data_IF_477174587358
#
_entry.id   IF_477174587358
#
_cell.length_a   1.000
_cell.length_b   1.000
_cell.length_c   1.000
_cell.angle_alpha   90.00
_cell.angle_beta   90.00
_cell.angle_gamma   90.00
#
_symmetry.space_group_name_H-M   'P 1'
#
loop_
_entity.id
_entity.type
_entity.pdbx_description
1 polymer ?
#
# COMPACT_ATOMS: atom_id res chain seq x y z
N UNK A 1 -6.23 -8.93 13.35
CA UNK A 1 -5.31 -8.97 11.91
C UNK A 1 -6.73 -8.75 11.22
N UNK A 2 -6.11 -7.22 10.78
CA UNK A 2 -6.97 -6.83 9.66
C UNK A 2 -6.24 -7.49 8.04
N UNK A 3 -7.02 -8.43 7.93
CA UNK A 3 -6.84 -8.90 6.54
C UNK A 3 -7.71 -7.91 5.59
N UNK A 4 -6.63 -7.35 4.14
CA UNK A 4 -7.10 -6.31 3.23
C UNK A 4 -8.17 -7.47 2.62
N UNK A 5 -9.83 -6.52 2.11
CA UNK A 5 -10.80 -7.52 1.45
C UNK A 5 -10.18 -7.95 -0.10
N UNK A 6 -10.54 -8.59 -0.95
CA UNK A 6 -10.35 -8.62 -2.06
C UNK A 6 -10.86 -7.60 -2.98
N UNK A 7 -11.72 -6.75 -2.84
CA UNK A 7 -11.71 -5.30 -3.01
C UNK A 7 -10.55 -4.60 -3.18
N UNK A 8 -9.73 -4.45 -2.04
CA UNK A 8 -9.04 -3.95 -1.43
C UNK A 8 -7.47 -4.12 -2.35
N UNK A 9 -7.44 -5.52 -2.16
CA UNK A 9 -6.30 -6.09 -3.15
C UNK A 9 -6.46 -5.79 -4.35
N UNK A 10 -7.78 -6.12 -5.17
CA UNK A 10 -7.89 -5.56 -6.80
C UNK A 10 -7.82 -4.05 -6.64
N UNK A 11 -8.08 -2.92 -6.04
CA UNK A 11 -7.59 -1.72 -5.95
C UNK A 11 -6.32 -1.12 -5.90
N UNK A 12 -5.72 -1.87 -5.12
CA UNK A 12 -4.16 -2.05 -4.96
C UNK A 12 -3.20 -2.45 -6.05
N UNK A 13 -3.61 -3.65 -6.36
CA UNK A 13 -2.89 -3.84 -7.36
C UNK A 13 -3.24 -3.34 -9.25
N UNK A 14 -4.19 -2.44 -9.17
CA UNK A 14 -4.50 -1.36 -10.03
C UNK A 14 -4.10 -0.37 -9.65
N UNK A 15 -4.07 0.29 -8.81
CA UNK A 15 -2.90 1.47 -8.23
C UNK A 15 -1.97 1.18 -8.78
N UNK A 16 -1.12 -0.56 -8.48
CA UNK A 16 0.29 0.01 -8.73
C UNK A 16 0.15 0.11 -10.71
N UNK A 17 -0.44 -0.67 -11.27
CA UNK A 17 -0.51 -0.38 -12.55
C UNK A 17 -0.47 0.33 -13.38
N UNK A 18 -1.80 1.50 -12.61
CA UNK A 18 -1.76 2.87 -13.08
C UNK A 18 -1.08 4.25 -12.10
N UNK A 19 -0.10 3.26 -11.49
CA UNK A 19 0.95 4.28 -10.83
C UNK A 19 0.33 5.52 -10.14
N UNK A 20 -1.68 5.21 -9.72
CA UNK A 20 -2.33 6.08 -8.92
C UNK A 20 -2.00 6.12 -7.39
N UNK A 21 -1.90 7.51 -6.94
CA UNK A 21 -1.51 7.43 -5.11
C UNK A 21 -2.87 7.10 -4.47
N UNK A 22 -2.21 6.20 -3.33
CA UNK A 22 -3.07 5.20 -2.57
C UNK A 22 -2.92 6.54 -1.15
N UNK A 23 -3.64 6.19 -0.04
CA UNK A 23 -3.72 6.53 1.29
C UNK A 23 -3.77 5.40 1.93
N UNK A 24 -2.63 4.49 2.97
CA UNK A 24 -2.16 3.51 3.15
C UNK A 24 -2.64 4.00 5.07
N UNK A 25 -3.07 3.43 5.67
CA UNK A 25 -3.32 3.23 7.23
C UNK A 25 -2.80 2.74 8.01
N UNK A 26 -1.74 3.38 9.09
CA UNK A 26 -1.04 1.92 9.79
C UNK A 26 -0.88 2.42 11.10
N UNK A 27 -1.36 2.10 12.19
CA UNK A 27 -1.56 2.27 13.58
C UNK A 27 -1.41 3.99 13.73
N UNK A 28 -2.78 3.83 13.04
CA UNK A 28 -3.65 4.95 12.92
C UNK A 28 -2.99 6.49 12.08
N UNK A 29 -1.83 6.08 11.85
CA UNK A 29 -1.18 7.31 10.44
C UNK A 29 -1.95 6.94 9.58
N UNK A 30 -1.84 7.98 8.39
CA UNK A 30 -2.09 8.27 7.23
C UNK A 30 -0.99 8.28 6.41
N UNK A 31 -0.37 7.45 5.29
CA UNK A 31 0.50 7.94 4.30
C UNK A 31 -0.04 8.06 3.25
N UNK A 32 -0.07 8.82 2.60
CA UNK A 32 -0.28 8.83 0.99
C UNK A 32 1.47 8.55 0.08
N UNK A 33 0.85 7.98 -0.54
CA UNK A 33 2.22 7.42 -1.43
C UNK A 33 1.65 6.53 -3.17
N UNK A 34 2.86 6.69 -3.69
CA UNK A 34 2.84 5.80 -4.85
C UNK A 34 2.80 4.57 -4.86
N UNK A 35 2.21 3.19 -4.26
CA UNK A 35 2.41 2.21 -4.88
C UNK A 35 3.42 1.55 -6.21
N UNK A 36 4.24 1.09 -5.79
CA UNK A 36 5.29 0.50 -6.86
C UNK A 36 5.28 -1.10 -7.28
N UNK A 37 5.18 -1.76 -6.23
CA UNK A 37 4.58 -3.45 -6.67
C UNK A 37 4.61 -4.16 -4.95
N UNK A 38 3.67 -4.94 -5.19
CA UNK A 38 3.87 -6.36 -4.09
C UNK A 38 4.68 -7.09 -4.27
N UNK A 39 5.53 -7.87 -2.89
CA UNK A 39 6.32 -8.56 -2.78
C UNK A 39 6.07 -9.83 -1.34
N UNK A 40 6.26 -10.57 -1.86
CA UNK A 40 5.88 -11.67 -0.51
C UNK A 40 7.29 -12.43 -0.47
N UNK A 41 7.57 -12.37 1.07
CA UNK A 41 8.72 -12.13 1.47
C UNK A 41 8.67 -13.56 2.84
N UNK A 42 9.25 -15.00 2.80
CA UNK A 42 8.88 -15.73 4.06
C UNK A 42 7.47 -15.77 4.94
N UNK A 43 6.27 -15.68 3.70
CA UNK A 43 5.02 -15.99 3.78
C UNK A 43 4.74 -14.45 4.64
N UNK A 44 5.52 -13.28 4.21
CA UNK A 44 4.55 -12.18 4.70
C UNK A 44 4.79 -11.24 3.48
N UNK A 45 3.44 -10.69 3.16
CA UNK A 45 3.12 -9.58 2.09
C UNK A 45 3.61 -8.17 2.41
N UNK A 46 4.38 -7.47 1.54
CA UNK A 46 5.12 -6.12 1.57
C UNK A 46 4.57 -5.43 0.48
N UNK A 47 3.89 -4.17 0.42
CA UNK A 47 4.33 -3.54 -0.10
C UNK A 47 4.98 -2.01 -0.33
N UNK A 48 5.66 -2.32 -1.73
CA UNK A 48 7.04 -1.03 -2.11
C UNK A 48 6.04 0.42 -2.62
N UNK A 49 6.96 1.50 -1.98
CA UNK A 49 6.14 2.65 -2.48
C UNK A 49 6.92 3.87 -2.85
N UNK A 50 6.24 4.98 -2.89
CA UNK A 50 7.44 6.02 -3.19
C UNK A 50 6.79 7.25 -2.41
N UNK A 51 7.33 7.87 -1.61
CA UNK A 51 6.72 9.54 -1.09
C UNK A 51 6.45 10.20 -2.54
N UNK A 52 5.30 10.82 -2.76
CA UNK A 52 5.27 11.22 -4.07
C UNK A 52 6.03 12.67 -4.50
N UNK A 53 6.40 13.30 -3.22
CA UNK A 53 7.09 14.82 -3.28
C UNK A 53 8.24 14.89 -3.46
N UNK A 54 8.98 13.73 -1.84
CA UNK A 54 10.31 13.90 -1.53
C UNK A 54 11.18 12.18 -2.58
N UNK A 55 9.97 11.22 -3.08
CA UNK A 55 11.21 10.57 -4.00
C UNK A 55 11.30 9.16 -2.73
N UNK A 56 11.42 9.26 -1.69
CA UNK A 56 11.52 8.43 -0.44
C UNK A 56 11.02 7.10 -0.61
N UNK A 57 11.78 6.42 -0.93
CA UNK A 57 11.69 4.65 -1.03
C UNK A 57 10.33 3.98 0.70
N UNK A 58 9.43 3.72 0.57
CA UNK A 58 8.36 3.30 1.89
C UNK A 58 7.95 1.84 1.40
N UNK A 59 8.41 1.08 2.89
CA UNK A 59 7.99 -0.43 2.78
C UNK A 59 6.97 -0.54 3.97
N UNK A 60 6.04 -1.18 3.20
CA UNK A 60 4.85 -1.36 4.37
C UNK A 60 4.53 -2.99 4.30
N UNK A 61 4.24 -3.45 5.63
CA UNK A 61 3.71 -4.89 5.70
C UNK A 61 2.54 -4.94 5.42
N UNK A 62 1.65 -5.49 4.68
CA UNK A 62 0.45 -5.88 4.45
C UNK A 62 -0.88 -6.07 5.67
N UNK A 63 0.01 -7.37 6.57
CA UNK A 63 -0.24 -7.79 8.03
C UNK A 63 -0.59 -6.92 9.17
N UNK A 64 0.18 -5.54 8.37
CA UNK A 64 0.17 -4.48 9.91
C UNK A 64 -0.39 -3.16 9.38
N UNK A 65 -1.44 -2.91 8.67
CA UNK A 65 -2.40 -2.35 7.73
C UNK A 65 -3.68 -2.33 8.22
N UNK A 66 -4.08 -1.20 8.47
CA UNK A 66 -5.27 -0.85 9.08
C UNK A 66 -6.61 -0.75 8.15
N UNK A 67 -5.91 -0.12 7.04
CA UNK A 67 -7.11 0.22 5.60
C UNK A 67 -6.10 0.59 4.65
N UNK A 68 -6.11 0.61 3.08
CA UNK A 68 -6.23 1.14 2.32
C UNK A 68 -7.14 2.15 1.43
N UNK A 69 -6.87 2.96 0.71
CA UNK A 69 -8.07 3.40 0.15
C UNK A 69 -7.05 4.19 -1.56
N UNK A 70 -7.74 4.16 -2.44
CA UNK A 70 -6.84 4.57 -3.43
C UNK A 70 -7.39 6.66 -3.37
N UNK A 71 -6.66 7.15 -3.57
CA UNK A 71 -6.76 8.70 -3.88
C UNK A 71 -7.18 8.84 -5.52
N UNK A 72 -8.48 9.98 -5.09
CA UNK A 72 -8.31 10.18 -6.76
C UNK A 72 -8.06 11.20 -7.42
#
# INVERSE_FOLDING_TARGET
MAELTTKQYDALERAIVRGSRIAVYRRGMEYVVVPKRLRTERGRETLESTHPTTGDRLVFFLDELDDIEVVR
#
